data_IF_651137139877
#
_entry.id   IF_651137139877
#
_cell.length_a   1.000
_cell.length_b   1.000
_cell.length_c   1.000
_cell.angle_alpha   90.00
_cell.angle_beta   90.00
_cell.angle_gamma   90.00
#
_symmetry.space_group_name_H-M   'P 1'
#
loop_
_entity.id
_entity.type
_entity.pdbx_description
1 polymer ?
#
# COMPACT_ATOMS: atom_id res chain seq x y z
N UNK A 1 -23.78 12.50 24.66
CA UNK A 1 -22.44 12.89 25.47
C UNK A 1 -21.50 11.59 25.50
N UNK A 2 -21.53 10.56 25.06
CA UNK A 2 -20.86 9.41 25.49
C UNK A 2 -19.39 8.98 24.35
N UNK A 3 -19.76 9.64 23.17
CA UNK A 3 -18.77 9.62 22.15
C UNK A 3 -16.39 10.39 22.65
N UNK A 4 -16.88 11.36 23.26
CA UNK A 4 -15.50 11.90 23.10
C UNK A 4 -14.67 11.02 24.31
N UNK A 5 -14.90 10.13 25.24
CA UNK A 5 -14.33 9.20 26.11
C UNK A 5 -13.33 8.24 25.17
N UNK A 6 -14.71 7.30 24.66
CA UNK A 6 -14.29 6.22 23.98
C UNK A 6 -12.98 6.72 22.76
N UNK A 7 -12.85 7.61 22.36
CA UNK A 7 -11.37 7.77 21.39
C UNK A 7 -10.87 8.52 22.00
N UNK A 8 -10.56 8.97 23.36
CA UNK A 8 -9.26 9.35 23.75
C UNK A 8 -7.67 8.39 23.88
N UNK A 9 -7.79 7.27 23.52
CA UNK A 9 -6.55 6.39 23.81
C UNK A 9 -6.50 6.66 22.40
N UNK A 10 -6.68 6.53 21.13
CA UNK A 10 -6.51 6.69 19.68
C UNK A 10 -5.94 8.04 19.87
N UNK A 11 -6.55 8.99 20.09
CA UNK A 11 -6.17 10.25 19.89
C UNK A 11 -4.93 10.61 21.07
N UNK A 12 -4.40 10.07 21.82
CA UNK A 12 -3.23 9.86 22.70
C UNK A 12 -2.15 9.59 21.44
N UNK A 13 -2.26 7.80 21.03
CA UNK A 13 -1.81 7.22 20.33
C UNK A 13 -1.35 8.21 19.24
N UNK A 14 -2.05 8.70 18.31
CA UNK A 14 -2.11 9.08 16.99
C UNK A 14 -1.06 10.49 17.22
N UNK A 15 -1.19 11.11 18.22
CA UNK A 15 -0.11 12.65 19.16
C UNK A 15 1.08 11.82 19.40
N UNK A 16 1.08 11.05 20.19
CA UNK A 16 2.39 10.37 20.33
C UNK A 16 2.96 9.73 18.93
N UNK A 17 2.56 9.28 18.24
CA UNK A 17 3.19 9.03 16.64
C UNK A 17 3.54 9.89 15.97
N UNK A 18 3.24 11.09 16.07
CA UNK A 18 3.17 12.38 15.47
C UNK A 18 4.79 13.36 16.01
N UNK A 19 4.71 13.40 17.09
CA UNK A 19 6.04 13.32 18.18
C UNK A 19 7.10 12.65 18.00
N UNK A 20 6.79 11.35 17.47
CA UNK A 20 7.81 10.32 17.34
C UNK A 20 8.71 10.42 15.78
N UNK A 21 7.60 10.74 14.42
CA UNK A 21 7.74 11.13 13.23
C UNK A 21 8.54 12.65 13.19
N UNK A 22 8.05 13.62 13.96
CA UNK A 22 8.88 14.79 14.12
C UNK A 22 10.12 14.83 14.58
N UNK A 23 10.34 14.04 15.62
CA UNK A 23 11.34 14.09 16.29
C UNK A 23 12.80 12.75 15.45
N UNK A 24 12.08 12.17 14.49
CA UNK A 24 12.47 11.14 13.38
C UNK A 24 13.14 12.37 12.44
N UNK A 25 12.25 13.37 11.73
CA UNK A 25 12.67 14.56 10.99
C UNK A 25 13.99 15.30 11.32
N UNK A 26 13.89 15.74 12.84
CA UNK A 26 15.00 16.51 13.66
C UNK A 26 15.86 15.91 13.49
N UNK A 27 16.27 14.33 13.60
CA UNK A 27 16.82 13.37 13.67
C UNK A 27 17.62 13.11 12.24
N UNK A 28 16.42 13.40 11.28
CA UNK A 28 17.32 13.22 9.64
C UNK A 28 17.88 14.80 9.25
N UNK A 29 17.76 15.94 10.07
CA UNK A 29 18.26 17.32 10.33
C UNK A 29 19.63 17.41 10.31
N UNK A 30 19.41 16.46 12.07
CA UNK A 30 20.76 16.78 12.83
C UNK A 30 22.09 15.66 11.61
N UNK A 31 21.51 14.15 11.15
CA UNK A 31 22.42 13.71 10.74
C UNK A 31 22.66 14.04 9.25
N UNK A 32 22.37 14.97 8.37
CA UNK A 32 22.51 15.62 6.84
C UNK A 32 23.20 16.81 7.69
N UNK A 33 23.41 17.21 8.54
CA UNK A 33 24.29 18.28 9.03
C UNK A 33 25.84 17.93 9.48
N UNK A 34 25.98 16.29 10.00
CA UNK A 34 27.16 15.49 10.33
C UNK A 34 27.48 14.94 8.76
N UNK A 35 26.93 15.28 7.57
CA UNK A 35 27.13 14.97 6.45
C UNK A 35 26.61 13.45 6.19
N UNK A 36 26.27 12.61 6.95
CA UNK A 36 25.44 11.05 7.22
C UNK A 36 23.98 11.41 6.39
N UNK A 37 24.03 10.94 5.28
CA UNK A 37 22.97 11.03 4.33
C UNK A 37 22.14 9.83 4.18
N UNK A 38 22.99 8.57 4.43
CA UNK A 38 22.47 7.36 4.66
C UNK A 38 21.44 7.00 5.89
N UNK A 39 22.05 8.00 7.26
CA UNK A 39 20.96 8.08 8.35
C UNK A 39 20.05 8.79 8.51
N UNK A 40 20.52 10.18 7.39
CA UNK A 40 18.95 11.01 7.09
C UNK A 40 17.59 10.50 6.32
N UNK A 41 18.23 9.14 5.37
CA UNK A 41 17.08 8.66 4.55
C UNK A 41 16.44 7.45 5.67
N UNK A 42 17.55 6.52 6.46
CA UNK A 42 16.81 6.03 7.57
C UNK A 42 15.54 6.53 8.72
N UNK A 43 15.87 7.90 8.82
CA UNK A 43 15.17 8.68 9.64
C UNK A 43 14.05 9.34 8.73
N UNK A 44 14.08 9.28 8.29
CA UNK A 44 12.73 9.94 6.54
C UNK A 44 11.92 8.86 6.80
N UNK A 45 12.47 8.05 6.53
CA UNK A 45 11.75 6.54 6.20
C UNK A 45 10.84 6.15 7.26
N UNK A 46 11.70 6.09 8.47
CA UNK A 46 11.05 5.65 9.60
C UNK A 46 10.07 6.55 10.34
N UNK A 47 9.70 7.93 9.90
CA UNK A 47 8.65 8.93 10.08
C UNK A 47 7.92 8.61 9.55
N UNK A 48 8.21 8.34 8.27
CA UNK A 48 7.36 8.05 6.75
C UNK A 48 6.33 7.03 7.26
N UNK A 49 7.09 5.82 8.06
CA UNK A 49 6.28 4.87 8.33
C UNK A 49 5.48 4.98 9.40
N UNK A 50 5.80 5.74 10.54
CA UNK A 50 5.34 6.29 11.66
C UNK A 50 3.59 6.71 11.50
N UNK A 51 4.00 8.05 10.41
CA UNK A 51 2.84 8.79 9.92
C UNK A 51 1.86 7.57 9.20
N UNK A 52 2.13 6.67 8.40
CA UNK A 52 1.03 5.72 7.41
C UNK A 52 0.36 4.69 8.20
N UNK A 53 1.43 4.69 9.96
CA UNK A 53 0.85 3.52 10.80
C UNK A 53 -0.16 4.50 11.72
N UNK A 54 0.10 5.79 12.13
CA UNK A 54 -0.60 6.76 12.71
C UNK A 54 -1.96 7.04 11.62
N UNK A 55 -2.09 7.03 10.56
CA UNK A 55 -3.21 7.48 9.52
C UNK A 55 -4.14 6.09 9.65
N UNK A 56 -3.55 4.61 9.36
CA UNK A 56 -4.17 3.37 9.59
C UNK A 56 -4.58 3.51 10.78
N UNK A 57 -4.24 3.73 12.56
CA UNK A 57 -4.27 3.68 13.64
C UNK A 57 -5.74 4.44 13.71
N UNK A 58 -5.48 5.78 13.41
CA UNK A 58 -6.38 6.67 13.50
C UNK A 58 -7.67 6.77 12.76
N UNK A 59 -7.59 6.51 11.66
CA UNK A 59 -8.99 6.09 10.73
C UNK A 59 -9.87 4.82 10.90
N UNK A 60 -8.82 3.89 10.88
CA UNK A 60 -9.53 2.19 11.03
C UNK A 60 -8.94 1.27 12.18
N UNK A 61 -8.91 2.20 13.22
CA UNK A 61 -8.33 1.41 14.40
C UNK A 61 -7.21 0.26 13.83
N UNK A 62 -6.82 0.16 13.39
CA UNK A 62 -5.56 -1.19 13.37
C UNK A 62 -4.13 -0.32 12.59
N UNK A 63 -3.29 -0.85 13.01
CA UNK A 63 -1.70 -0.34 12.01
C UNK A 63 -1.76 -0.41 10.63
N UNK A 64 -2.14 -1.62 10.56
CA UNK A 64 -2.67 -2.10 8.78
C UNK A 64 -3.79 -1.41 7.82
N UNK A 65 -3.96 -0.55 8.86
CA UNK A 65 -5.62 -0.15 8.08
C UNK A 65 -5.84 0.56 6.81
N UNK A 66 -4.29 0.83 6.63
CA UNK A 66 -4.20 1.74 5.03
C UNK A 66 -4.18 0.98 3.88
N UNK A 67 -3.70 -0.97 3.90
CA UNK A 67 -4.04 -1.52 3.34
C UNK A 67 -5.17 -2.53 3.47
N UNK A 68 -6.09 -2.32 4.37
CA UNK A 68 -6.99 -2.83 4.38
C UNK A 68 -8.44 -1.87 3.49
N UNK A 69 -8.93 -3.04 2.92
CA UNK A 69 -10.07 -2.37 2.07
C UNK A 69 -11.29 -2.64 2.90
N UNK A 70 -12.85 -2.29 2.49
CA UNK A 70 -14.28 -2.02 2.75
C UNK A 70 -14.67 -3.24 3.29
N UNK A 71 -14.10 -4.59 2.79
CA UNK A 71 -14.09 -5.70 3.02
C UNK A 71 -13.59 -6.47 4.08
N UNK A 72 -12.70 -5.66 4.78
CA UNK A 72 -11.57 -6.11 5.79
C UNK A 72 -11.09 -7.09 5.22
N UNK A 73 -10.39 -6.50 4.01
CA UNK A 73 -9.06 -7.86 3.56
C UNK A 73 -8.01 -6.82 3.07
N UNK A 74 -6.75 -7.37 3.38
CA UNK A 74 -5.40 -6.83 2.56
C UNK A 74 -5.70 -6.59 1.44
N UNK A 75 -5.53 -5.25 0.53
CA UNK A 75 -5.66 -5.01 -1.12
C UNK A 75 -4.26 -4.99 -1.42
N UNK A 76 -4.27 -5.44 -2.61
CA UNK A 76 -2.96 -5.34 -3.06
C UNK A 76 -2.75 -4.14 -4.07
N UNK A 77 -4.05 -3.44 -4.57
CA UNK A 77 -3.70 -2.45 -5.22
C UNK A 77 -3.32 -1.28 -3.90
N UNK A 78 -4.14 -1.23 -3.00
CA UNK A 78 -3.62 -0.41 -1.39
C UNK A 78 -2.31 -0.39 -1.48
N UNK A 79 -1.65 -1.65 -1.00
CA UNK A 79 -0.18 -2.35 -0.81
C UNK A 79 0.46 -1.48 -1.68
N UNK A 80 0.45 -1.89 -3.18
CA UNK A 80 1.18 -0.65 -4.15
C UNK A 80 1.42 0.27 -3.80
N UNK A 81 0.45 0.75 -4.08
CA UNK A 81 0.14 2.46 -3.70
C UNK A 81 0.72 3.18 -2.53
N UNK A 82 0.01 2.76 -1.40
CA UNK A 82 1.04 2.51 0.09
C UNK A 82 2.69 2.61 -0.15
N UNK A 83 3.57 1.43 -0.58
CA UNK A 83 4.77 0.87 -0.73
C UNK A 83 5.29 1.87 -2.08
N UNK A 84 4.84 2.77 -3.27
CA UNK A 84 4.99 3.36 -3.67
C UNK A 84 5.21 4.82 -2.99
N UNK A 85 3.72 5.24 -2.87
CA UNK A 85 4.27 6.01 -1.67
C UNK A 85 5.20 6.77 -0.35
N UNK A 86 5.42 5.82 -0.30
CA UNK A 86 6.16 5.13 0.98
C UNK A 86 7.63 5.43 0.47
N UNK A 87 8.03 4.72 -0.41
CA UNK A 87 9.31 5.18 -1.20
C UNK A 87 9.36 6.79 -1.13
N UNK A 88 8.65 6.77 -2.62
CA UNK A 88 8.39 8.43 -2.96
C UNK A 88 8.41 9.72 -2.09
N UNK A 89 7.81 9.50 -0.97
CA UNK A 89 7.27 10.69 -0.45
C UNK A 89 8.99 10.97 0.84
N UNK A 90 9.71 9.72 1.00
CA UNK A 90 10.86 9.33 1.55
C UNK A 90 11.90 9.85 1.00
N UNK A 91 12.03 9.82 0.11
CA UNK A 91 13.07 10.52 -1.25
C UNK A 91 13.03 11.71 -1.21
N UNK A 92 11.92 12.13 -1.55
CA UNK A 92 11.51 13.72 -1.34
C UNK A 92 11.89 14.11 -0.52
N UNK A 93 11.50 14.06 0.42
CA UNK A 93 11.74 14.83 2.15
C UNK A 93 14.02 14.33 2.49
N UNK A 94 14.00 13.08 2.39
CA UNK A 94 15.54 13.14 2.54
C UNK A 94 16.10 14.47 1.44
N UNK A 95 16.58 14.02 0.08
CA UNK A 95 16.62 15.31 -0.96
C UNK A 95 16.41 16.40 -0.42
N UNK A 96 15.14 16.88 0.11
CA UNK A 96 15.00 18.41 0.54
C UNK A 96 15.44 18.66 1.54
N UNK A 97 16.02 17.71 2.71
CA UNK A 97 16.73 17.92 3.93
C UNK A 97 17.73 18.21 3.33
N UNK A 98 18.60 17.23 2.96
CA UNK A 98 19.92 17.37 2.23
C UNK A 98 20.53 18.56 1.21
N UNK A 99 19.85 19.25 0.81
CA UNK A 99 19.58 19.81 0.03
C UNK A 99 19.57 21.38 0.85
N UNK A 100 18.53 21.55 1.49
CA UNK A 100 18.85 22.55 2.41
C UNK A 100 19.55 23.04 3.53
N UNK A 101 20.18 21.61 4.23
CA UNK A 101 21.37 21.79 5.23
C UNK A 101 22.82 21.78 4.36
N UNK A 102 22.54 21.59 2.84
CA UNK A 102 23.87 21.88 2.07
C UNK A 102 23.45 23.64 1.37
N UNK A 103 22.61 24.11 1.87
CA UNK A 103 22.33 25.50 1.53
C UNK A 103 21.99 26.06 -0.24
N UNK A 104 21.44 24.98 -0.76
CA UNK A 104 21.09 24.85 -1.93
C UNK A 104 20.11 25.82 -2.19
N UNK A 105 19.97 26.68 -2.97
CA UNK A 105 19.10 27.35 -3.09
C UNK A 105 17.66 27.21 -3.88
N UNK A 106 17.94 25.50 -4.61
CA UNK A 106 16.81 25.02 -4.90
C UNK A 106 16.43 23.74 -4.58
N UNK A 107 16.87 24.09 -2.95
CA UNK A 107 16.60 22.49 -2.16
C UNK A 107 15.06 22.06 -2.46
N UNK A 108 13.99 22.93 -2.70
CA UNK A 108 12.41 22.06 -3.02
C UNK A 108 12.26 21.70 -4.50
N UNK A 109 13.32 22.05 -5.55
CA UNK A 109 13.19 21.65 -6.85
C UNK A 109 13.99 20.46 -6.76
N UNK A 110 12.84 19.05 -6.69
CA UNK A 110 12.71 17.74 -7.12
C UNK A 110 12.44 17.81 -8.16
N UNK A 111 13.08 16.82 -9.29
CA UNK A 111 12.54 16.73 -9.94
C UNK A 111 12.32 15.03 -10.59
N UNK A 112 11.13 14.59 -10.37
CA UNK A 112 10.68 13.59 -11.04
C UNK A 112 10.50 13.19 -12.59
N UNK A 113 11.35 12.04 -12.87
CA UNK A 113 11.33 11.50 -14.12
C UNK A 113 9.49 11.19 -14.46
N UNK A 114 9.61 11.28 -15.95
CA UNK A 114 7.76 10.67 -16.35
C UNK A 114 7.31 9.55 -16.50
N UNK A 115 8.07 8.57 -15.80
CA UNK A 115 8.25 7.46 -16.42
C UNK A 115 7.70 7.11 -14.73
N UNK A 116 8.27 7.66 -13.30
CA UNK A 116 7.84 7.42 -12.05
C UNK A 116 6.56 7.88 -11.62
N UNK A 117 5.92 9.18 -12.51
CA UNK A 117 4.91 9.68 -12.46
C UNK A 117 3.41 8.70 -13.21
N UNK A 118 4.35 8.40 -14.75
CA UNK A 118 3.26 7.45 -15.06
C UNK A 118 3.18 5.83 -14.40
N UNK A 119 4.23 5.60 -13.53
CA UNK A 119 4.60 4.33 -12.79
C UNK A 119 2.83 4.84 -11.63
N UNK A 120 3.04 5.66 -10.48
CA UNK A 120 2.34 6.47 -10.05
C UNK A 120 0.91 6.58 -10.02
N UNK A 121 0.59 6.93 -11.55
CA UNK A 121 -0.49 7.06 -12.38
C UNK A 121 -1.27 5.69 -12.30
N UNK A 122 -0.40 4.42 -12.92
CA UNK A 122 -1.01 3.42 -13.33
C UNK A 122 -1.45 2.93 -11.94
N UNK A 123 -0.71 2.89 -10.69
CA UNK A 123 -0.86 2.48 -9.82
C UNK A 123 -2.21 2.77 -8.92
N UNK A 124 -2.24 4.21 -9.08
CA UNK A 124 -3.34 5.15 -8.65
C UNK A 124 -5.07 4.46 -9.48
N UNK A 125 -4.72 4.40 -11.09
CA UNK A 125 -6.00 4.26 -11.61
C UNK A 125 -6.61 2.29 -11.48
N UNK A 126 -5.42 1.33 -10.81
CA UNK A 126 -5.92 0.53 -10.06
C UNK A 126 -6.03 0.10 -9.06
N UNK A 127 -5.80 1.13 -8.53
CA UNK A 127 -6.41 1.46 -7.01
C UNK A 127 -8.10 1.84 -7.24
N UNK A 128 -8.70 2.60 -8.24
CA UNK A 128 -9.60 2.83 -8.27
C UNK A 128 -10.18 2.12 -9.08
N UNK A 129 -9.77 1.49 -10.47
CA UNK A 129 -10.64 0.40 -11.25
C UNK A 129 -10.85 -0.76 -10.20
N UNK A 130 -10.07 -0.68 -9.18
CA UNK A 130 -10.59 -2.45 -8.31
C UNK A 130 -11.49 -2.35 -7.56
N UNK A 131 -11.57 -1.14 -6.70
CA UNK A 131 -12.81 -0.33 -5.98
C UNK A 131 -14.05 -0.19 -7.20
N UNK A 132 -14.13 0.24 -8.16
CA UNK A 132 -15.38 -0.08 -9.09
C UNK A 132 -15.83 -1.16 -9.39
N UNK A 133 -14.92 -2.64 -10.19
CA UNK A 133 -15.12 -3.24 -10.36
C UNK A 133 -15.48 -3.85 -8.99
N UNK A 134 -14.58 -3.97 -7.97
CA UNK A 134 -15.99 -4.72 -6.51
C UNK A 134 -17.13 -4.24 -6.31
N UNK A 135 -17.17 -3.14 -6.68
CA UNK A 135 -18.45 -2.23 -6.31
C UNK A 135 -19.80 -2.88 -7.06
N UNK A 136 -19.38 -3.56 -8.03
CA UNK A 136 -20.64 -3.74 -9.49
C UNK A 136 -20.68 -4.88 -8.43
N UNK A 137 -19.95 -6.03 -8.30
CA UNK A 137 -20.07 -7.07 -7.17
C UNK A 137 -21.02 -7.42 -6.43
N UNK A 138 -21.13 -6.14 -5.40
CA UNK A 138 -21.23 -6.31 -4.44
C UNK A 138 -22.86 -6.53 -4.41
N UNK A 139 -23.33 -5.88 -5.67
CA UNK A 139 -25.02 -6.16 -5.95
C UNK A 139 -25.72 -7.33 -6.54
N UNK A 140 -24.55 -8.46 -6.58
CA UNK A 140 -24.86 -9.56 -7.56
C UNK A 140 -25.70 -10.22 -6.41
N UNK A 141 -26.73 -10.65 -6.95
CA UNK A 141 -27.63 -11.77 -5.90
C UNK A 141 -27.31 -13.12 -5.78
N UNK A 142 -26.91 -13.52 -4.69
CA UNK A 142 -26.63 -15.21 -4.32
C UNK A 142 -27.12 -15.84 -3.47
N UNK A 143 -27.95 -17.08 -3.85
CA UNK A 143 -29.04 -17.65 -3.08
C UNK A 143 -28.19 -18.05 -1.58
N UNK A 144 -28.86 -17.91 -0.60
CA UNK A 144 -28.18 -17.80 1.10
C UNK A 144 -27.89 -19.09 0.82
N UNK A 145 -28.66 -20.24 0.70
CA UNK A 145 -27.40 -21.89 0.88
C UNK A 145 -26.32 -21.53 -0.16
N UNK A 146 -26.43 -21.64 -1.39
CA UNK A 146 -25.22 -21.21 -1.95
C UNK A 146 -24.34 -20.44 -1.42
N UNK A 147 -24.33 -19.57 -0.86
CA UNK A 147 -23.38 -18.42 -0.31
C UNK A 147 -22.94 -19.07 1.20
N UNK A 148 -24.01 -19.68 2.22
CA UNK A 148 -23.09 -20.13 3.26
C UNK A 148 -22.40 -21.41 3.04
N UNK A 149 -22.89 -22.35 1.75
CA UNK A 149 -21.79 -23.62 1.66
C UNK A 149 -20.78 -23.43 1.15
N UNK A 150 -20.78 -22.00 0.23
CA UNK A 150 -19.65 -21.51 -0.43
C UNK A 150 -18.48 -20.83 0.97
N UNK A 151 -18.77 -20.20 1.36
CA UNK A 151 -18.48 -19.19 2.41
C UNK A 151 -17.54 -20.67 3.85
N UNK A 152 -18.74 -21.86 3.91
CA UNK A 152 -17.96 -22.99 5.14
C UNK A 152 -17.01 -23.31 3.57
N UNK A 153 -16.98 -23.87 1.98
CA UNK A 153 -15.51 -23.99 1.76
C UNK A 153 -14.80 -23.76 1.88
N UNK A 154 -15.36 -22.20 1.56
CA UNK A 154 -13.50 -21.14 1.93
C UNK A 154 -13.06 -21.41 3.17
N UNK A 155 -13.86 -21.38 4.50
CA UNK A 155 -13.52 -21.65 5.72
C UNK A 155 -12.71 -22.61 6.37
N UNK A 156 -13.03 -23.84 5.73
CA UNK A 156 -12.17 -25.23 5.61
C UNK A 156 -10.56 -24.92 5.03
N UNK A 157 -10.88 -24.74 3.74
CA UNK A 157 -9.79 -24.91 3.02
C UNK A 157 -8.62 -23.46 3.18
N UNK A 158 -9.30 -22.42 3.98
CA UNK A 158 -8.38 -21.79 4.43
C UNK A 158 -7.63 -21.82 5.73
N UNK A 159 -8.63 -22.62 6.37
CA UNK A 159 -8.16 -22.53 7.88
C UNK A 159 -8.66 -21.12 8.98
N UNK A 160 -9.64 -20.68 8.10
CA UNK A 160 -10.03 -19.58 8.73
C UNK A 160 -12.12 -20.38 9.57
N UNK A 161 -12.32 -19.53 10.57
CA UNK A 161 -13.72 -20.04 11.51
C UNK A 161 -15.07 -19.54 10.35
N UNK A 162 -15.32 -20.12 10.31
CA UNK A 162 -16.64 -20.01 9.06
C UNK A 162 -17.44 -18.80 10.25
N UNK A 163 -17.62 -18.51 11.41
CA UNK A 163 -18.08 -16.85 11.91
C UNK A 163 -17.34 -15.99 11.96
N UNK A 164 -16.00 -16.06 10.88
CA UNK A 164 -15.45 -14.95 10.70
C UNK A 164 -15.86 -14.13 9.31
N UNK A 165 -16.04 -15.14 8.50
CA UNK A 165 -16.36 -14.42 7.03
C UNK A 165 -18.06 -14.46 7.40
N UNK A 166 -17.92 -13.46 6.27
CA UNK A 166 -19.50 -12.80 5.57
C UNK A 166 -19.07 -12.81 3.87
N UNK A 167 -20.24 -12.85 3.42
CA UNK A 167 -20.42 -12.26 2.02
C UNK A 167 -21.13 -11.05 1.84
N UNK A 168 -20.76 -10.43 0.94
CA UNK A 168 -21.38 -9.05 0.28
C UNK A 168 -21.89 -9.15 -1.11
N UNK A 169 -22.58 -9.92 -1.78
CA UNK A 169 -23.13 -10.40 -3.00
C UNK A 169 -22.13 -11.76 -3.11
N UNK A 170 -21.52 -11.66 -4.57
CA UNK A 170 -20.69 -12.61 -4.35
C UNK A 170 -18.61 -12.84 -3.64
N UNK A 171 -19.06 -11.42 -3.31
CA UNK A 171 -17.45 -11.07 -2.43
C UNK A 171 -17.29 -12.09 -1.36
N UNK A 172 -16.31 -12.31 -0.62
CA UNK A 172 -16.19 -12.92 0.63
C UNK A 172 -15.38 -11.49 1.71
N UNK A 173 -16.17 -11.46 2.49
CA UNK A 173 -15.49 -10.33 3.19
C UNK A 173 -15.64 -11.25 4.70
N UNK A 174 -14.18 -10.37 5.66
CA UNK A 174 -13.71 -10.54 7.09
C UNK A 174 -15.35 -9.76 7.75
N UNK A 175 -15.77 -9.98 8.88
CA UNK A 175 -16.36 -9.38 9.62
C UNK A 175 -15.74 -8.67 10.91
N UNK A 176 -14.30 -8.56 10.88
CA UNK A 176 -13.68 -8.23 11.28
C UNK A 176 -12.74 -6.99 10.87
N UNK A 177 -12.05 -5.97 10.64
CA UNK A 177 -10.70 -5.56 10.86
C UNK A 177 -9.39 -6.67 10.67
N UNK A 178 -9.41 -6.84 12.08
CA UNK A 178 -8.21 -7.56 12.74
C UNK A 178 -8.21 -8.96 12.34
N UNK A 179 -8.97 -9.20 10.76
CA UNK A 179 -9.68 -10.72 10.97
C UNK A 179 -8.58 -10.41 9.01
N UNK A 180 -8.35 -9.61 9.09
CA UNK A 180 -7.44 -9.23 7.60
C UNK A 180 -6.17 -10.14 7.49
N UNK A 181 -5.51 -11.33 6.39
CA UNK A 181 -4.45 -11.45 6.08
C UNK A 181 -3.59 -11.50 5.17
N UNK A 182 -2.75 -11.56 5.21
CA UNK A 182 -1.20 -11.54 4.23
C UNK A 182 -1.84 -12.54 3.05
N UNK A 183 -2.27 -13.40 3.43
CA UNK A 183 -2.79 -14.49 2.13
C UNK A 183 -3.77 -13.66 1.35
N UNK A 184 -4.48 -12.68 1.81
CA UNK A 184 -5.42 -12.03 0.93
C UNK A 184 -5.35 -11.54 -0.13
N UNK A 185 -3.95 -11.22 -0.54
CA UNK A 185 -2.96 -10.71 -1.52
C UNK A 185 -2.86 -11.64 -2.31
N UNK A 186 -2.37 -13.03 -2.11
CA UNK A 186 -2.64 -14.22 -3.29
C UNK A 186 -3.84 -14.98 -3.47
N UNK A 187 -5.01 -14.76 -2.77
CA UNK A 187 -6.12 -15.74 -2.84
C UNK A 187 -7.04 -14.48 -3.56
N UNK A 188 -8.42 -15.51 -4.39
CA UNK A 188 -9.34 -14.91 -4.98
C UNK A 188 -10.00 -14.31 -4.29
N UNK A 189 -11.53 -13.34 -4.63
CA UNK A 189 -11.98 -12.32 -3.86
C UNK A 189 -13.49 -12.60 -4.06
N UNK A 190 -14.38 -14.32 -4.98
CA UNK A 190 -15.21 -14.48 -4.51
C UNK A 190 -15.38 -15.41 -4.18
N UNK A 191 -16.77 -15.89 -3.93
CA UNK A 191 -17.51 -17.34 -3.22
C UNK A 191 -16.53 -18.88 -4.03
N UNK A 192 -16.87 -18.70 -5.03
CA UNK A 192 -16.36 -19.30 -6.10
C UNK A 192 -14.54 -19.65 -6.32
N UNK A 193 -13.72 -18.29 -5.94
CA UNK A 193 -12.19 -18.65 -6.10
C UNK A 193 -11.58 -18.14 -4.84
N UNK A 194 -11.99 -17.77 -3.87
CA UNK A 194 -11.49 -17.10 -2.66
C UNK A 194 -10.61 -18.54 -2.04
N UNK A 195 -11.07 -19.49 -2.08
CA UNK A 195 -10.08 -20.42 -1.73
C UNK A 195 -8.67 -20.94 -2.33
N UNK A 196 -8.58 -20.22 -3.67
CA UNK A 196 -7.74 -20.49 -4.59
C UNK A 196 -6.54 -19.56 -4.95
N UNK A 197 -5.57 -19.82 -5.26
CA UNK A 197 -4.41 -18.70 -5.79
C UNK A 197 -4.95 -17.95 -6.59
N UNK A 198 -4.98 -16.66 -6.80
CA UNK A 198 -5.00 -16.15 -8.14
C UNK A 198 -3.38 -15.09 -8.76
N UNK A 199 -3.70 -16.64 -9.34
CA UNK A 199 -2.30 -16.08 -10.62
C UNK A 199 -1.97 -14.46 -10.84
N UNK A 200 -2.96 -13.90 -11.55
CA UNK A 200 -2.86 -12.77 -11.95
C UNK A 200 -2.58 -11.47 -10.56
N UNK A 201 -2.91 -11.76 -9.89
CA UNK A 201 -2.47 -11.26 -8.55
C UNK A 201 -0.97 -11.68 -7.78
N UNK A 202 -0.27 -12.68 -7.98
CA UNK A 202 0.62 -13.14 -7.91
C UNK A 202 1.56 -12.16 -8.61
N UNK A 203 1.47 -12.44 -9.84
CA UNK A 203 2.22 -12.14 -11.14
C UNK A 203 2.38 -10.28 -11.03
N UNK A 204 1.16 -9.63 -10.66
CA UNK A 204 1.01 -8.61 -10.53
C UNK A 204 1.84 -8.12 -8.84
N UNK A 205 1.85 -8.68 -8.07
CA UNK A 205 2.35 -8.27 -6.70
C UNK A 205 4.43 -8.80 -6.84
N UNK A 206 4.82 -9.51 -7.87
CA UNK A 206 5.65 -10.18 -7.63
C UNK A 206 6.98 -8.95 -9.00
N UNK A 207 6.04 -8.46 -9.82
CA UNK A 207 6.87 -7.31 -10.23
C UNK A 207 6.51 -6.01 -9.54
N UNK A 208 5.87 -5.82 -9.16
CA UNK A 208 5.70 -4.29 -8.21
C UNK A 208 6.92 -4.85 -7.09
N UNK A 209 6.72 -5.78 -6.25
CA UNK A 209 7.67 -5.66 -5.09
C UNK A 209 9.02 -5.90 -5.93
N UNK A 210 9.53 -5.94 -6.88
CA UNK A 210 10.79 -6.07 -7.16
C UNK A 210 11.43 -4.90 -7.86
N UNK A 211 10.28 -4.00 -8.22
CA UNK A 211 10.64 -2.83 -9.42
C UNK A 211 10.87 -1.91 -7.79
N UNK A 212 9.81 -2.21 -7.06
CA UNK A 212 9.84 -1.30 -5.37
C UNK A 212 11.08 -1.36 -4.56
N UNK A 213 11.60 -2.56 -4.52
CA UNK A 213 13.08 -2.77 -3.88
C UNK A 213 14.02 -2.37 -4.75
N UNK A 214 14.12 -2.67 -5.65
CA UNK A 214 14.96 -1.82 -6.64
C UNK A 214 15.64 -1.02 -6.50
N UNK A 215 14.06 0.28 -7.07
CA UNK A 215 14.32 1.32 -6.75
C UNK A 215 14.40 1.64 -5.59
N UNK A 216 13.89 1.42 -4.48
CA UNK A 216 14.43 1.74 -3.26
C UNK A 216 16.25 1.76 -3.17
N UNK A 217 16.15 0.73 -3.31
CA UNK A 217 17.89 0.59 -3.33
C UNK A 217 18.51 1.46 -4.17
N UNK A 218 18.18 1.69 -5.35
CA UNK A 218 18.74 3.38 -5.95
C UNK A 218 18.65 3.98 -5.44
N UNK A 219 17.55 4.40 -5.21
CA UNK A 219 17.59 5.74 -4.14
C UNK A 219 18.60 5.71 -3.06
N UNK A 220 18.70 4.83 -2.13
CA UNK A 220 19.23 4.62 -0.81
C UNK A 220 20.87 4.41 -1.37
N UNK A 221 21.45 4.07 -2.64
CA UNK A 221 22.86 4.34 -3.29
C UNK A 221 22.90 5.36 -3.33
N UNK A 222 21.65 6.40 -4.32
CA UNK A 222 22.05 8.16 -4.78
C UNK A 222 21.95 8.81 -4.02
N UNK A 223 21.39 8.94 -2.40
CA UNK A 223 21.34 9.53 -1.26
C UNK A 223 22.49 9.35 -0.84
N UNK A 224 22.80 7.85 -0.32
CA UNK A 224 24.32 7.60 0.21
C UNK A 224 25.50 8.34 -0.50
N UNK A 225 25.60 8.43 -1.91
CA UNK A 225 26.69 8.52 -2.78
C UNK A 225 27.29 10.08 -2.08
N UNK A 226 26.78 11.03 -1.28
CA UNK A 226 27.56 11.68 -0.68
C UNK A 226 27.37 13.07 -1.71
N UNK A 227 26.55 13.15 -2.95
CA UNK A 227 26.68 14.24 -3.65
C UNK A 227 26.03 15.46 -3.35
N UNK A 228 26.74 16.28 -3.12
CA UNK A 228 25.94 17.62 -1.92
C UNK A 228 24.75 18.20 -2.91
N UNK A 229 24.25 17.50 -4.10
CA UNK A 229 22.79 18.30 -4.79
C UNK A 229 22.82 17.12 -5.31
N UNK A 230 21.09 17.06 -4.91
CA UNK A 230 19.98 15.64 -5.04
C UNK A 230 18.84 16.15 -5.83
N UNK A 231 19.12 16.87 -6.90
CA UNK A 231 17.40 17.17 -7.79
C UNK A 231 16.67 16.26 -8.38
N UNK A 232 17.15 14.78 -8.50
CA UNK A 232 16.67 13.82 -9.60
C UNK A 232 16.10 12.76 -8.93
N UNK A 233 15.24 11.99 -9.29
CA UNK A 233 14.92 10.50 -8.92
C UNK A 233 15.87 9.42 -9.79
N UNK A 234 15.99 8.25 -9.70
CA UNK A 234 16.61 7.26 -10.60
C UNK A 234 15.86 7.01 -11.75
N UNK A 235 16.14 6.92 -12.91
CA UNK A 235 15.41 7.20 -14.08
C UNK A 235 14.89 5.20 -14.39
N UNK A 236 13.37 5.25 -14.70
CA UNK A 236 12.71 4.04 -14.71
C UNK A 236 12.70 3.37 -16.54
N UNK A 237 13.12 2.63 -16.97
CA UNK A 237 13.19 2.37 -18.62
C UNK A 237 11.80 2.14 -18.78
N UNK A 238 11.01 2.96 -19.92
CA UNK A 238 10.15 2.90 -20.55
C UNK A 238 9.04 1.28 -20.81
N UNK A 239 10.19 0.52 -21.05
CA UNK A 239 10.21 -0.95 -20.95
C UNK A 239 8.93 -1.68 -19.45
N UNK A 240 9.77 -0.92 -18.53
CA UNK A 240 9.32 -1.59 -17.22
C UNK A 240 8.21 -0.82 -17.07
N UNK A 241 7.78 0.37 -16.69
CA UNK A 241 6.72 0.85 -17.37
C UNK A 241 5.55 0.55 -17.78
N UNK A 242 5.96 0.03 -19.31
CA UNK A 242 4.96 -1.32 -20.17
C UNK A 242 4.44 -2.36 -19.60
N UNK A 243 5.73 -3.31 -18.88
CA UNK A 243 5.62 -4.19 -18.33
C UNK A 243 4.46 -4.05 -17.15
N UNK A 244 4.43 -2.79 -16.07
CA UNK A 244 3.76 -2.70 -15.20
C UNK A 244 2.23 -2.54 -15.48
N UNK A 245 2.39 -1.30 -16.48
CA UNK A 245 0.85 -1.23 -17.22
C UNK A 245 0.52 -2.65 -17.61
N UNK A 246 0.72 -3.46 -18.64
CA UNK A 246 0.16 -4.79 -18.67
C UNK A 246 0.02 -5.51 -17.48
N UNK A 247 1.16 -5.49 -16.52
CA UNK A 247 0.20 -6.59 -15.46
C UNK A 247 -0.52 -6.27 -14.82
N UNK A 248 -0.81 -5.09 -14.92
CA UNK A 248 -2.41 -4.05 -13.74
C UNK A 248 -3.84 -4.20 -14.74
N UNK A 249 -3.17 -4.03 -15.85
CA UNK A 249 -4.28 -4.48 -17.43
C UNK A 249 -4.90 -5.54 -17.31
N UNK A 250 -4.04 -6.94 -17.07
CA UNK A 250 -4.40 -8.43 -16.80
C UNK A 250 -4.70 -8.44 -15.42
N UNK A 251 -4.92 -7.70 -14.32
CA UNK A 251 -5.13 -7.73 -13.06
C UNK A 251 -6.75 -7.22 -13.19
N UNK A 252 -6.88 -6.00 -13.89
CA UNK A 252 -7.93 -5.28 -13.65
C UNK A 252 -8.80 -6.07 -14.66
N UNK A 253 -8.49 -6.68 -15.88
CA UNK A 253 -9.63 -7.61 -16.56
C UNK A 253 -9.51 -8.83 -16.04
N UNK A 254 -8.72 -9.66 -15.82
CA UNK A 254 -9.24 -10.80 -14.52
C UNK A 254 -10.11 -10.51 -13.64
N UNK A 255 -9.66 -9.59 -12.59
CA UNK A 255 -11.21 -9.02 -11.70
C UNK A 255 -12.14 -8.72 -12.25
N UNK A 256 -12.50 -8.16 -13.36
CA UNK A 256 -13.75 -7.64 -13.87
C UNK A 256 -14.37 -8.97 -14.14
N UNK A 257 -13.96 -10.24 -14.88
CA UNK A 257 -14.81 -11.15 -14.94
C UNK A 257 -15.33 -11.79 -13.44
N UNK A 258 -16.30 -12.16 -14.00
CA UNK A 258 -16.82 -12.93 -12.86
C UNK A 258 -15.76 -14.66 -12.21
N UNK A 259 -15.89 -14.84 -11.61
CA UNK A 259 -15.11 -16.06 -10.82
C UNK A 259 -16.23 -17.61 -11.82
N UNK A 260 -16.98 -17.46 -11.49
CA UNK A 260 -17.67 -18.21 -12.10
C UNK A 260 -18.06 -18.86 -13.80
N UNK A 261 -17.32 -18.05 -13.98
CA UNK A 261 -16.77 -17.78 -15.68
C UNK A 261 -15.31 -18.09 -16.14
N UNK A 262 -14.66 -18.23 -14.58
CA UNK A 262 -12.68 -18.37 -15.28
C UNK A 262 -13.21 -20.17 -14.69
N UNK A 263 -13.07 -21.10 -15.40
CA UNK A 263 -12.50 -22.66 -15.27
C UNK A 263 -11.58 -22.59 -14.24
#
# INVERSE_FOLDING_TARGET
MTDVDNNRPVVLASLGIALLSAGCIAGAIYTATQGDYALTLAFDLLAMMLIFGALGQWITQHYLGILIDGRNVISLARLQIAGWSLVVFTAILSMTVINLVNRDPAAIDIRMPPELLALMGIGTTSLVGSALILAGKKNTSVPDDAAKAALATVAASTGTASDQLANQGVLVVNKQMGQARWRDLFTGEELADAAHIDIARVQMLFFSIVLLVVYAAEIALLVAGNKPQTHGFPPISQYMVGLIAISQGGYLVNKAIPATAKG
#
